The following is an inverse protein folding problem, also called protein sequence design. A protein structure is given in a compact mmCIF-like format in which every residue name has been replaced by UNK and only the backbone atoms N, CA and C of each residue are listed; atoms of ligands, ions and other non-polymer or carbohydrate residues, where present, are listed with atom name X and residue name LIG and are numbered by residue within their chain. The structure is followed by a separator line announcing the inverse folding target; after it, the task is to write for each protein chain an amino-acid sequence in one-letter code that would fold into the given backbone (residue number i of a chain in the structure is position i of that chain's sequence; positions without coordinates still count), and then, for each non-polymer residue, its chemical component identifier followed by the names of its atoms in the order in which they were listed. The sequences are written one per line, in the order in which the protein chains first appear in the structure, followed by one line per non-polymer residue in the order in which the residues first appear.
data_IF_299064803329
#
_entry.id   IF_299064803329
#
_cell.length_a   1.000
_cell.length_b   1.000
_cell.length_c   1.000
_cell.angle_alpha   90.00
_cell.angle_beta   90.00
_cell.angle_gamma   90.00
#
_symmetry.space_group_name_H-M   'P 1'
#
loop_
_entity.id
_entity.type
_entity.pdbx_description
1 polymer ?
#
# COMPACT_ATOMS: atom_id res chain seq x y z
N UNK A 1 89.93 -53.17 -31.29
CA UNK A 1 88.70 -53.26 -32.23
C UNK A 1 87.55 -53.58 -31.33
N UNK A 2 87.20 -52.45 -30.91
CA UNK A 2 85.80 -52.60 -30.21
C UNK A 2 84.42 -52.10 -30.82
N UNK A 3 83.78 -53.00 -30.70
CA UNK A 3 82.20 -52.94 -30.98
C UNK A 3 81.20 -52.63 -29.78
N UNK A 4 80.89 -51.18 -30.40
CA UNK A 4 79.81 -50.25 -29.74
C UNK A 4 78.51 -51.29 -29.77
N UNK A 5 77.39 -51.22 -28.81
CA UNK A 5 76.21 -52.23 -28.66
C UNK A 5 74.80 -50.65 -28.88
N UNK A 6 73.81 -50.88 -29.93
CA UNK A 6 73.19 -50.19 -30.26
C UNK A 6 72.21 -49.79 -29.17
N UNK A 7 71.33 -48.64 -29.44
CA UNK A 7 70.55 -48.52 -28.71
C UNK A 7 68.99 -48.71 -28.95
N UNK A 8 68.39 -49.30 -27.89
CA UNK A 8 67.19 -49.46 -27.79
C UNK A 8 66.25 -48.42 -27.80
N UNK A 9 65.27 -48.66 -29.03
CA UNK A 9 64.39 -47.73 -29.07
C UNK A 9 63.47 -47.99 -28.08
N UNK A 10 62.60 -47.00 -27.12
CA UNK A 10 61.42 -47.00 -26.30
C UNK A 10 60.40 -46.73 -26.77
N UNK A 11 59.48 -47.46 -27.10
CA UNK A 11 58.31 -47.39 -28.23
C UNK A 11 57.16 -46.17 -27.62
N UNK A 12 56.95 -45.47 -28.38
CA UNK A 12 55.53 -44.53 -27.89
C UNK A 12 54.53 -44.26 -27.54
N UNK A 13 54.11 -45.72 -27.09
CA UNK A 13 52.58 -45.80 -26.44
C UNK A 13 53.01 -46.14 -25.13
N UNK A 14 53.78 -45.60 -23.93
CA UNK A 14 54.19 -45.54 -22.77
C UNK A 14 53.62 -43.87 -22.10
N UNK A 15 54.10 -42.75 -23.08
CA UNK A 15 53.75 -42.16 -22.63
C UNK A 15 52.51 -41.43 -23.13
N UNK A 16 51.51 -42.12 -24.09
CA UNK A 16 50.35 -41.52 -24.00
C UNK A 16 49.39 -42.09 -23.26
N UNK A 17 49.75 -43.06 -22.30
CA UNK A 17 49.02 -43.42 -21.33
C UNK A 17 49.13 -42.58 -19.73
N UNK A 18 50.30 -42.29 -19.70
CA UNK A 18 50.34 -41.01 -18.61
C UNK A 18 49.83 -40.05 -18.68
N UNK A 19 49.80 -39.45 -19.49
CA UNK A 19 48.60 -38.02 -20.55
C UNK A 19 47.64 -38.22 -19.99
N UNK A 20 46.68 -39.09 -20.03
CA UNK A 20 45.32 -39.26 -20.37
C UNK A 20 44.69 -39.82 -18.24
N UNK A 21 46.11 -40.12 -17.82
CA UNK A 21 45.35 -40.64 -16.04
C UNK A 21 45.48 -38.49 -15.48
N UNK A 22 46.42 -38.06 -15.95
CA UNK A 22 46.39 -36.59 -15.38
C UNK A 22 45.25 -35.73 -15.77
N UNK A 23 44.88 -35.99 -16.51
CA UNK A 23 43.28 -34.91 -17.03
C UNK A 23 42.49 -35.50 -16.65
N UNK A 24 42.18 -36.86 -15.99
CA UNK A 24 41.07 -37.08 -15.02
C UNK A 24 40.61 -36.54 -13.26
N UNK A 25 41.79 -36.13 -12.93
CA UNK A 25 41.53 -35.73 -11.96
C UNK A 25 41.16 -34.16 -11.63
N UNK A 26 40.86 -33.13 -12.39
CA UNK A 26 40.61 -31.92 -12.75
C UNK A 26 38.96 -31.64 -12.97
N UNK A 27 38.28 -32.43 -12.92
CA UNK A 27 36.71 -32.00 -12.36
C UNK A 27 36.25 -31.53 -10.81
N UNK A 28 36.92 -30.31 -11.18
CA UNK A 28 36.62 -29.05 -10.42
C UNK A 28 34.85 -29.10 -10.77
N UNK A 29 34.11 -29.81 -10.12
CA UNK A 29 32.98 -29.53 -9.82
C UNK A 29 32.45 -27.67 -9.35
N UNK A 30 32.45 -26.91 -10.85
CA UNK A 30 32.10 -25.77 -11.23
C UNK A 30 30.89 -25.65 -10.37
N UNK A 31 30.78 -25.85 -8.74
CA UNK A 31 29.50 -25.20 -8.14
C UNK A 31 29.22 -23.63 -8.50
N UNK A 32 28.36 -23.61 -8.99
CA UNK A 32 27.45 -22.21 -9.15
C UNK A 32 26.95 -21.54 -7.92
N UNK A 33 27.02 -20.36 -7.67
CA UNK A 33 26.59 -19.31 -6.92
C UNK A 33 25.08 -20.16 -6.43
N UNK A 34 24.34 -20.51 -7.05
CA UNK A 34 22.60 -21.11 -6.86
C UNK A 34 22.95 -22.41 -6.00
N UNK A 35 23.84 -22.75 -6.50
CA UNK A 35 24.32 -24.72 -5.78
C UNK A 35 24.59 -24.40 -4.63
N UNK A 36 25.83 -23.44 -4.67
CA UNK A 36 26.63 -23.05 -3.02
C UNK A 36 25.48 -22.39 -1.91
N UNK A 37 24.32 -21.86 -2.67
CA UNK A 37 23.45 -21.07 -1.40
C UNK A 37 21.98 -22.10 -1.11
N UNK A 38 22.17 -22.90 -2.68
CA UNK A 38 20.84 -24.10 -1.76
C UNK A 38 21.47 -25.20 -1.19
N UNK A 39 22.82 -25.29 -0.79
CA UNK A 39 23.62 -26.25 -0.54
C UNK A 39 23.61 -25.62 1.08
N UNK A 40 24.23 -23.91 1.51
CA UNK A 40 24.13 -23.78 2.46
C UNK A 40 22.39 -24.01 3.16
N UNK A 41 21.53 -23.70 2.32
CA UNK A 41 20.06 -23.68 3.22
C UNK A 41 19.64 -24.69 3.63
N UNK A 42 20.11 -25.98 2.88
CA UNK A 42 20.03 -27.45 3.03
C UNK A 42 20.20 -27.84 4.56
N UNK A 43 21.83 -27.35 4.73
CA UNK A 43 22.56 -28.05 5.35
C UNK A 43 22.73 -26.68 6.54
N UNK A 44 21.77 -26.27 7.21
CA UNK A 44 22.78 -25.10 8.55
C UNK A 44 23.44 -25.59 9.16
N UNK A 45 23.69 -27.13 9.84
CA UNK A 45 24.60 -27.41 10.64
C UNK A 45 25.78 -27.14 9.87
N UNK A 46 26.37 -26.71 8.43
CA UNK A 46 27.65 -26.18 8.16
C UNK A 46 27.92 -25.23 8.27
N UNK A 47 27.13 -24.68 9.41
CA UNK A 47 27.69 -23.25 9.74
C UNK A 47 28.15 -23.12 11.44
N UNK A 48 27.46 -23.94 11.63
CA UNK A 48 27.78 -24.69 12.86
C UNK A 48 29.27 -25.06 13.40
N UNK A 49 29.65 -26.30 12.29
CA UNK A 49 30.69 -26.79 12.09
C UNK A 49 31.98 -26.03 11.66
N UNK A 50 31.62 -25.19 11.24
CA UNK A 50 32.68 -24.27 10.07
C UNK A 50 32.39 -22.96 10.95
N UNK A 51 32.50 -22.86 11.99
CA UNK A 51 32.05 -21.53 12.96
C UNK A 51 33.11 -20.35 12.64
N UNK A 52 34.79 -20.74 12.70
CA UNK A 52 35.48 -20.21 12.64
C UNK A 52 36.35 -19.66 11.16
N UNK A 53 35.87 -20.74 9.91
CA UNK A 53 36.00 -20.20 8.62
C UNK A 53 34.92 -18.98 8.33
N UNK A 54 34.03 -18.56 8.91
CA UNK A 54 32.89 -17.70 8.99
C UNK A 54 33.43 -16.89 9.45
N UNK A 55 34.15 -16.66 10.95
CA UNK A 55 34.91 -15.13 11.51
C UNK A 55 35.45 -14.85 10.57
N UNK A 56 36.41 -15.82 9.91
CA UNK A 56 37.32 -14.88 9.05
C UNK A 56 36.98 -13.95 7.73
N UNK A 57 36.14 -14.63 7.49
CA UNK A 57 35.20 -14.13 6.32
C UNK A 57 34.95 -12.32 6.48
N UNK A 58 35.94 -11.64 5.92
CA UNK A 58 35.35 -9.99 5.54
C UNK A 58 34.62 -9.89 4.13
N UNK A 59 33.46 -9.26 4.94
CA UNK A 59 32.54 -8.97 3.33
C UNK A 59 32.94 -7.15 2.78
N UNK A 60 32.65 -6.97 2.23
CA UNK A 60 33.12 -5.38 2.22
C UNK A 60 31.93 -4.57 2.62
N UNK A 61 31.96 -3.24 3.29
CA UNK A 61 31.04 -2.41 3.36
C UNK A 61 30.04 -2.15 2.62
N UNK A 62 29.16 -2.06 2.65
CA UNK A 62 27.92 -1.71 1.78
C UNK A 62 28.28 -0.39 1.19
N UNK A 63 28.48 0.81 2.04
CA UNK A 63 28.98 2.45 2.11
C UNK A 63 30.03 2.79 2.70
N UNK A 64 31.27 2.05 2.48
CA UNK A 64 32.14 2.60 3.25
C UNK A 64 33.29 1.99 2.31
N UNK A 65 33.42 0.65 2.28
CA UNK A 65 34.54 -0.02 1.25
C UNK A 65 35.39 -0.37 2.47
N UNK A 66 35.17 -0.60 3.55
CA UNK A 66 36.14 -1.26 4.54
C UNK A 66 35.32 -2.83 4.52
N UNK A 67 36.71 -3.53 4.93
CA UNK A 67 36.13 -4.91 5.04
C UNK A 67 35.58 -5.50 6.28
N UNK A 68 34.22 -5.72 6.43
CA UNK A 68 33.51 -6.10 7.73
C UNK A 68 33.40 -7.40 7.78
N UNK A 69 33.18 -8.02 8.93
CA UNK A 69 32.93 -9.55 9.19
C UNK A 69 31.56 -10.09 9.00
N UNK A 70 31.43 -11.11 8.99
CA UNK A 70 29.45 -11.70 8.28
C UNK A 70 28.48 -11.32 9.39
N UNK A 71 29.25 -11.30 10.94
CA UNK A 71 28.45 -11.30 11.83
C UNK A 71 28.45 -9.57 12.24
N UNK A 72 29.11 -8.52 12.04
CA UNK A 72 28.58 -7.54 11.79
C UNK A 72 27.39 -6.80 10.43
N UNK A 73 27.77 -7.21 9.37
CA UNK A 73 27.04 -7.31 8.41
C UNK A 73 25.36 -7.36 8.58
N UNK A 74 25.30 -8.97 9.63
CA UNK A 74 23.84 -9.31 10.12
C UNK A 74 23.61 -8.47 11.00
N UNK A 75 24.81 -7.30 12.18
CA UNK A 75 23.78 -6.49 12.95
C UNK A 75 23.39 -5.26 11.88
N UNK A 76 24.40 -4.84 11.55
CA UNK A 76 23.92 -4.06 10.73
C UNK A 76 22.35 -4.36 9.72
N UNK A 77 22.21 -5.25 9.26
CA UNK A 77 20.86 -5.72 8.75
C UNK A 77 19.90 -5.48 9.87
N UNK A 78 19.89 -6.25 10.57
CA UNK A 78 19.14 -6.74 11.80
C UNK A 78 18.37 -4.92 12.37
N UNK A 79 19.53 -4.52 12.47
CA UNK A 79 19.39 -2.59 13.01
C UNK A 79 18.12 -1.89 11.94
N UNK A 80 18.49 -1.83 10.57
CA UNK A 80 17.98 -1.75 9.76
C UNK A 80 16.26 -2.30 9.23
N UNK A 81 16.12 -3.43 9.65
CA UNK A 81 15.05 -4.46 9.27
C UNK A 81 14.11 -3.81 10.98
N UNK A 82 14.93 -3.86 12.12
CA UNK A 82 14.47 -3.20 13.57
C UNK A 82 14.14 -1.62 13.47
N UNK A 83 14.36 -0.91 12.55
CA UNK A 83 14.11 0.59 12.34
C UNK A 83 13.07 0.42 11.01
N UNK A 84 12.65 -0.06 10.14
CA UNK A 84 11.70 0.03 9.18
C UNK A 84 10.76 -0.99 10.18
N UNK A 85 10.82 -1.34 10.90
CA UNK A 85 9.09 -2.81 11.60
C UNK A 85 8.90 -1.32 12.68
N UNK A 86 9.89 -0.66 12.95
CA UNK A 86 9.76 0.55 14.24
C UNK A 86 8.96 1.74 13.40
N UNK A 87 9.49 2.12 12.29
CA UNK A 87 8.52 3.16 11.60
C UNK A 87 7.33 2.62 10.91
N UNK A 88 7.25 1.42 10.37
CA UNK A 88 5.71 0.64 9.88
C UNK A 88 4.95 0.51 11.59
N UNK A 89 5.14 0.51 12.67
CA UNK A 89 4.57 0.73 13.24
C UNK A 89 4.27 1.77 14.40
N UNK A 90 4.86 2.74 14.07
CA UNK A 90 4.73 4.40 14.18
C UNK A 90 3.76 4.60 13.36
N UNK A 91 3.27 4.10 12.51
CA UNK A 91 2.58 4.44 11.78
C UNK A 91 1.32 3.94 11.45
N UNK A 92 1.21 2.85 11.97
CA UNK A 92 0.20 1.83 12.25
C UNK A 92 -0.36 2.83 13.30
N UNK A 93 0.14 3.27 14.53
CA UNK A 93 -0.15 3.21 15.64
C UNK A 93 -0.82 4.99 15.33
N UNK A 94 -0.14 6.01 14.73
CA UNK A 94 -0.54 6.96 14.22
C UNK A 94 -2.18 6.90 13.40
N UNK A 95 -2.35 6.11 12.53
CA UNK A 95 -3.43 5.55 11.63
C UNK A 95 -4.38 5.17 12.80
N UNK A 96 -4.40 4.36 13.30
CA UNK A 96 -5.08 3.86 14.42
C UNK A 96 -5.70 5.14 15.40
N UNK A 97 -5.24 5.92 15.70
CA UNK A 97 -5.52 7.33 16.90
C UNK A 97 -6.42 7.77 15.41
N UNK A 98 -5.82 8.32 14.70
CA UNK A 98 -6.60 8.98 13.38
C UNK A 98 -7.88 8.61 13.09
N UNK A 99 -7.89 7.33 13.27
CA UNK A 99 -9.18 6.52 12.26
C UNK A 99 -10.19 6.56 13.95
N UNK A 100 -9.80 6.54 15.17
CA UNK A 100 -10.40 6.78 16.59
C UNK A 100 -11.09 7.99 16.44
N UNK A 101 -10.18 9.17 16.27
CA UNK A 101 -10.67 10.11 16.02
C UNK A 101 -11.82 10.56 15.32
N UNK A 102 -11.68 9.85 14.15
CA UNK A 102 -13.00 10.35 13.25
C UNK A 102 -14.23 9.47 13.64
N UNK A 103 -13.59 8.34 14.03
CA UNK A 103 -15.12 7.64 14.90
C UNK A 103 -15.97 8.10 15.98
N UNK A 104 -14.63 8.77 16.33
CA UNK A 104 -15.91 9.64 17.90
C UNK A 104 -15.97 10.97 17.13
N UNK A 105 -15.78 11.94 16.37
CA UNK A 105 -17.02 12.73 15.35
C UNK A 105 -18.04 12.02 14.77
N UNK A 106 -17.86 10.99 14.23
CA UNK A 106 -19.42 10.58 13.79
C UNK A 106 -19.38 9.88 14.36
N UNK A 107 -19.93 9.14 15.72
CA UNK A 107 -20.83 9.14 16.98
C UNK A 107 -21.40 10.19 17.13
N UNK A 108 -20.63 11.42 17.35
CA UNK A 108 -21.25 13.36 17.87
C UNK A 108 -21.98 13.28 16.69
N UNK A 109 -21.79 13.15 15.54
CA UNK A 109 -22.63 13.39 14.68
C UNK A 109 -23.97 12.96 14.27
N UNK A 110 -23.51 11.72 14.46
CA UNK A 110 -25.20 10.49 14.75
C UNK A 110 -25.79 10.98 15.81
N UNK A 111 -25.42 11.46 16.98
CA UNK A 111 -26.12 12.18 18.16
C UNK A 111 -27.17 13.28 17.35
N UNK A 112 -26.20 13.96 16.95
CA UNK A 112 -26.67 15.58 16.11
C UNK A 112 -28.10 15.13 14.94
N UNK A 113 -28.04 14.05 13.62
CA UNK A 113 -28.63 13.93 12.95
C UNK A 113 -29.69 13.08 13.66
N UNK A 114 -29.78 12.74 15.21
CA UNK A 114 -30.90 11.91 15.48
C UNK A 114 -31.70 13.40 16.11
N UNK A 115 -31.32 13.90 16.61
CA UNK A 115 -31.67 15.38 17.03
C UNK A 115 -32.71 16.24 15.97
N UNK A 116 -32.28 15.96 15.02
CA UNK A 116 -32.78 17.19 13.86
C UNK A 116 -34.36 16.80 13.48
N UNK A 117 -35.38 17.83 13.50
CA UNK A 117 -36.87 17.36 13.41
C UNK A 117 -36.75 16.97 11.83
N UNK A 118 -37.78 16.38 11.76
CA UNK A 118 -38.17 16.14 9.96
C UNK A 118 -38.65 17.22 9.36
N UNK A 119 -37.91 18.33 8.74
CA UNK A 119 -38.45 19.46 7.92
C UNK A 119 -38.38 19.29 6.63
N UNK A 120 -38.71 20.56 5.83
CA UNK A 120 -38.38 20.80 4.58
C UNK A 120 -36.56 21.44 4.28
N UNK A 121 -36.29 21.85 5.55
CA UNK A 121 -34.69 22.30 5.98
C UNK A 121 -34.06 21.20 5.97
N UNK A 122 -34.23 19.64 6.49
CA UNK A 122 -33.41 18.78 6.98
C UNK A 122 -31.85 18.80 5.84
N UNK A 123 -31.93 18.54 5.00
CA UNK A 123 -30.66 18.48 4.02
C UNK A 123 -29.97 19.81 4.23
N UNK A 124 -30.62 21.34 4.59
CA UNK A 124 -29.52 22.53 5.22
C UNK A 124 -29.10 22.09 6.66
N UNK A 125 -29.76 21.50 7.61
CA UNK A 125 -29.36 20.93 8.81
C UNK A 125 -28.14 20.23 8.60
N UNK A 126 -28.32 19.12 8.05
CA UNK A 126 -27.27 17.98 7.68
C UNK A 126 -26.37 18.88 7.23
N UNK A 127 -26.14 19.81 6.42
CA UNK A 127 -24.95 20.20 5.70
C UNK A 127 -24.34 21.17 6.93
N UNK A 128 -25.26 21.67 7.85
CA UNK A 128 -24.63 22.89 9.00
C UNK A 128 -23.55 22.13 9.76
N UNK A 129 -24.44 20.88 10.05
CA UNK A 129 -23.75 20.06 11.16
C UNK A 129 -22.28 18.99 10.98
N UNK A 130 -22.37 18.67 9.58
CA UNK A 130 -21.35 18.77 8.62
C UNK A 130 -20.18 19.77 8.45
N UNK A 131 -20.50 20.40 8.53
CA UNK A 131 -19.55 21.85 8.36
C UNK A 131 -19.04 22.09 9.94
N UNK A 132 -20.03 21.92 10.85
CA UNK A 132 -19.13 22.43 12.50
C UNK A 132 -18.65 21.34 13.09
N UNK A 133 -19.08 19.86 12.76
CA UNK A 133 -18.54 18.69 13.43
C UNK A 133 -17.12 18.30 12.54
N UNK A 134 -16.91 18.42 11.62
CA UNK A 134 -15.65 17.76 10.81
C UNK A 134 -15.21 19.00 10.25
N UNK A 135 -15.56 20.10 10.67
CA UNK A 135 -14.30 21.70 10.11
C UNK A 135 -14.56 21.61 8.26
N UNK A 136 -15.23 21.36 7.94
CA UNK A 136 -15.01 21.69 6.40
C UNK A 136 -15.33 23.43 5.94
N UNK A 137 -14.51 23.64 4.73
CA UNK A 137 -15.06 24.77 4.60
C UNK A 137 -16.45 24.98 3.89
N UNK A 138 -16.68 24.08 3.42
CA UNK A 138 -17.77 24.17 2.50
C UNK A 138 -18.38 23.10 2.36
N UNK A 139 -20.03 22.66 2.53
CA UNK A 139 -20.25 21.59 2.06
C UNK A 139 -21.92 21.47 1.74
N UNK A 140 -22.39 20.62 0.68
CA UNK A 140 -23.55 20.61 -0.41
C UNK A 140 -24.17 19.34 0.06
N UNK A 141 -25.57 19.42 0.45
CA UNK A 141 -26.52 18.32 0.62
C UNK A 141 -27.18 18.55 -0.60
N UNK A 142 -27.94 17.59 -1.63
CA UNK A 142 -28.68 17.73 -2.21
C UNK A 142 -29.51 16.34 -2.52
N UNK A 143 -30.95 16.71 -1.72
CA UNK A 143 -31.77 15.22 -2.03
C UNK A 143 -33.00 15.57 -3.18
N UNK A 144 -33.34 14.94 -3.73
CA UNK A 144 -34.47 14.85 -4.77
C UNK A 144 -35.26 13.59 -4.73
N UNK A 145 -34.83 12.38 -3.86
CA UNK A 145 -35.68 11.41 -3.72
C UNK A 145 -35.66 10.17 -5.00
N UNK A 146 -37.37 10.09 -5.41
CA UNK A 146 -37.15 9.25 -6.71
C UNK A 146 -37.21 10.12 -8.01
N UNK A 147 -37.14 11.63 -7.75
CA UNK A 147 -37.56 12.29 -9.05
C UNK A 147 -36.43 13.06 -9.34
N UNK A 148 -35.63 12.81 -9.96
CA UNK A 148 -33.99 13.68 -10.32
C UNK A 148 -34.15 14.70 -10.73
N UNK A 149 -33.35 15.75 -11.03
CA UNK A 149 -33.36 16.98 -11.35
C UNK A 149 -32.93 16.65 -12.99
N UNK A 150 -33.36 17.99 -14.07
CA UNK A 150 -33.28 17.71 -15.06
C UNK A 150 -31.56 17.59 -15.67
N UNK A 151 -30.91 17.81 -14.51
CA UNK A 151 -29.17 18.38 -14.96
C UNK A 151 -28.57 16.65 -15.46
N UNK A 152 -28.62 16.42 -16.84
CA UNK A 152 -28.25 14.64 -17.11
C UNK A 152 -26.53 14.68 -16.76
N UNK A 153 -26.11 15.43 -17.07
CA UNK A 153 -24.50 15.12 -16.68
C UNK A 153 -24.13 15.15 -15.31
N UNK A 154 -24.85 15.31 -14.23
CA UNK A 154 -24.85 15.50 -12.99
C UNK A 154 -25.18 13.86 -12.75
N UNK A 155 -26.10 13.77 -12.96
CA UNK A 155 -27.09 12.21 -12.74
C UNK A 155 -26.35 11.02 -13.63
N UNK A 156 -25.69 11.08 -14.43
CA UNK A 156 -24.59 10.17 -15.29
C UNK A 156 -23.43 10.08 -14.56
N UNK A 157 -23.30 11.21 -14.36
CA UNK A 157 -21.67 11.34 -13.05
C UNK A 157 -21.88 10.15 -11.73
N UNK A 158 -22.71 10.80 -11.39
CA UNK A 158 -23.52 10.11 -10.10
C UNK A 158 -23.81 8.53 -10.11
N UNK A 159 -24.95 8.30 -11.35
CA UNK A 159 -25.26 6.79 -11.30
C UNK A 159 -24.08 5.55 -11.87
N UNK A 160 -22.93 6.07 -12.41
CA UNK A 160 -21.71 5.13 -12.24
C UNK A 160 -20.75 5.16 -11.11
N UNK A 161 -21.15 6.25 -9.73
CA UNK A 161 -20.22 6.09 -9.33
C UNK A 161 -20.47 5.19 -8.36
N UNK A 162 -19.67 4.40 -7.91
CA UNK A 162 -19.42 2.95 -6.56
C UNK A 162 -19.37 3.55 -5.47
N UNK A 163 -18.21 4.26 -5.15
CA UNK A 163 -17.60 4.81 -4.33
C UNK A 163 -17.67 6.04 -3.84
N UNK A 164 -16.96 6.82 -3.33
CA UNK A 164 -16.46 8.18 -3.04
C UNK A 164 -15.73 8.52 -3.74
N UNK A 165 -15.92 9.55 -4.53
CA UNK A 165 -14.54 10.16 -5.12
C UNK A 165 -13.80 11.17 -4.57
N UNK A 166 -12.53 10.94 -4.52
CA UNK A 166 -11.61 12.48 -3.65
C UNK A 166 -10.53 12.92 -4.55
N UNK A 167 -10.44 13.74 -4.38
CA UNK A 167 -9.04 14.60 -4.47
C UNK A 167 -9.03 16.32 -5.03
N UNK A 168 -7.76 16.98 -4.87
CA UNK A 168 -7.76 18.32 -4.76
C UNK A 168 -8.24 18.64 -6.51
N UNK A 169 -8.23 18.35 -7.25
CA UNK A 169 -8.80 18.44 -8.91
C UNK A 169 -9.62 17.78 -9.34
N UNK A 170 -10.74 17.59 -8.89
CA UNK A 170 -12.09 16.01 -9.38
C UNK A 170 -12.75 17.17 -10.15
N UNK A 171 -12.71 16.54 -12.01
CA UNK A 171 -13.42 17.05 -13.09
C UNK A 171 -14.74 16.07 -12.67
N UNK A 172 -15.77 16.89 -11.98
CA UNK A 172 -16.93 16.43 -11.58
C UNK A 172 -17.56 17.58 -11.46
N UNK A 173 -19.07 17.39 -12.27
CA UNK A 173 -20.27 18.23 -12.50
C UNK A 173 -20.79 18.85 -10.82
N UNK A 174 -20.69 17.76 -9.79
CA UNK A 174 -20.94 17.96 -8.34
C UNK A 174 -20.02 19.29 -7.63
N UNK A 175 -18.52 19.45 -8.23
CA UNK A 175 -17.99 20.32 -7.56
C UNK A 175 -18.48 21.69 -7.90
N UNK A 176 -19.27 22.18 -8.75
CA UNK A 176 -19.87 23.28 -9.05
C UNK A 176 -21.15 23.54 -8.15
N UNK A 177 -21.56 22.41 -7.28
CA UNK A 177 -22.78 23.19 -6.27
C UNK A 177 -22.34 23.62 -5.23
N UNK A 178 -20.72 23.41 -4.61
CA UNK A 178 -20.01 24.60 -3.69
C UNK A 178 -20.12 25.89 -3.65
N UNK A 179 -20.51 26.09 -2.85
CA UNK A 179 -20.48 27.98 -3.31
C UNK A 179 -18.88 28.37 -3.07
N UNK A 180 -17.68 28.04 -2.53
CA UNK A 180 -16.58 27.88 -2.49
C UNK A 180 -15.61 26.96 -3.39
N UNK A 181 -14.55 27.60 -3.74
CA UNK A 181 -13.85 26.89 -4.36
C UNK A 181 -12.70 26.05 -3.60
N UNK A 182 -12.87 24.53 -3.49
CA UNK A 182 -12.28 24.14 -2.28
C UNK A 182 -10.76 23.64 -2.77
N UNK A 183 -9.82 23.61 -1.66
CA UNK A 183 -8.78 22.76 -2.12
C UNK A 183 -8.53 21.61 -2.25
N UNK A 184 -9.52 20.68 -1.90
CA UNK A 184 -9.52 19.25 -1.91
C UNK A 184 -11.23 18.99 -1.80
N UNK A 185 -11.63 17.88 -2.30
CA UNK A 185 -13.15 17.58 -2.44
C UNK A 185 -13.49 16.31 -2.09
N UNK A 186 -14.71 15.80 -1.63
CA UNK A 186 -15.20 14.25 -1.55
C UNK A 186 -16.70 14.74 -2.03
N UNK A 187 -17.11 13.54 -2.84
CA UNK A 187 -18.11 13.68 -3.58
C UNK A 187 -18.89 12.11 -3.39
N UNK A 188 -20.44 12.14 -2.68
CA UNK A 188 -20.67 10.97 -1.66
C UNK A 188 -22.17 10.65 -2.50
N UNK A 189 -22.51 10.18 -3.24
CA UNK A 189 -24.04 9.58 -3.82
C UNK A 189 -24.24 9.16 -2.51
N UNK A 190 -26.20 9.88 -2.27
CA UNK A 190 -26.75 9.29 -1.82
C UNK A 190 -27.57 8.50 -2.18
N UNK A 191 -27.68 7.51 -1.65
CA UNK A 191 -28.81 6.24 -1.71
C UNK A 191 -29.87 5.65 -1.26
N UNK A 192 -30.99 5.55 -1.06
CA UNK A 192 -31.98 4.89 -0.18
C UNK A 192 -32.74 3.56 -0.66
N UNK A 193 -33.15 2.86 0.09
CA UNK A 193 -33.29 1.20 -0.19
C UNK A 193 -34.77 1.56 -0.91
N UNK A 194 -35.67 2.31 -0.38
CA UNK A 194 -37.03 2.30 -1.07
C UNK A 194 -37.17 3.05 -2.94
N UNK A 195 -35.87 4.14 -2.79
CA UNK A 195 -35.87 4.34 -4.44
C UNK A 195 -34.98 3.57 -5.45
N UNK A 196 -34.46 2.31 -4.64
CA UNK A 196 -33.19 1.49 -5.52
C UNK A 196 -31.76 1.99 -5.61
N UNK A 197 -31.50 1.39 -6.71
CA UNK A 197 -29.93 1.31 -6.69
C UNK A 197 -29.63 3.06 -7.53
N UNK A 198 -30.74 3.64 -7.84
CA UNK A 198 -30.31 4.77 -8.62
C UNK A 198 -29.71 5.76 -7.45
N UNK A 199 -29.03 6.97 -7.91
CA UNK A 199 -28.77 8.57 -7.42
C UNK A 199 -30.07 9.01 -6.49
N UNK A 200 -30.70 9.01 -5.14
CA UNK A 200 -31.47 9.30 -4.48
C UNK A 200 -31.00 11.29 -4.58
N UNK A 201 -29.69 11.24 -4.57
CA UNK A 201 -29.05 12.76 -4.07
C UNK A 201 -27.36 12.57 -3.97
N UNK A 202 -27.26 13.85 -3.87
CA UNK A 202 -25.47 14.03 -3.75
C UNK A 202 -25.07 14.91 -2.00
N UNK A 203 -23.89 14.85 -1.77
CA UNK A 203 -23.49 14.66 -0.99
C UNK A 203 -21.96 15.45 -1.47
N UNK A 204 -21.54 16.73 -1.55
CA UNK A 204 -20.87 17.42 -1.68
C UNK A 204 -19.74 18.20 -0.39
N UNK A 205 -18.33 17.66 0.04
CA UNK A 205 -17.86 18.79 1.06
C UNK A 205 -15.95 18.77 0.24
N UNK A 206 -16.23 19.84 1.01
CA UNK A 206 -15.01 20.99 0.45
C UNK A 206 -14.23 21.47 2.05
N UNK A 207 -13.05 21.35 1.33
CA UNK A 207 -11.92 21.26 2.22
C UNK A 207 -11.18 23.03 1.47
N UNK A 208 -10.49 22.97 2.98
CA UNK A 208 -9.07 24.47 2.33
C UNK A 208 -8.16 23.86 1.88
N UNK A 209 -7.78 22.31 2.72
CA UNK A 209 -6.75 21.83 2.49
C UNK A 209 -6.51 20.59 1.49
N UNK A 210 -5.61 20.71 0.22
CA UNK A 210 -5.12 19.91 -0.40
C UNK A 210 -4.94 18.26 0.34
N UNK A 211 -4.50 18.42 1.59
CA UNK A 211 -4.26 16.82 2.51
C UNK A 211 -5.36 15.85 2.46
N UNK A 212 -6.89 16.96 2.83
CA UNK A 212 -7.89 16.34 3.26
C UNK A 212 -8.48 15.42 2.79
N UNK A 213 -8.40 15.60 1.54
CA UNK A 213 -9.18 14.42 0.64
C UNK A 213 -8.58 13.84 -0.15
N UNK A 214 -7.30 13.09 0.13
CA UNK A 214 -6.32 12.46 -1.33
C UNK A 214 -6.50 11.60 -1.77
N UNK A 215 -6.51 11.16 -3.23
CA UNK A 215 -6.28 9.91 -3.98
C UNK A 215 -6.95 8.54 -3.36
N UNK A 216 -5.51 8.32 -2.13
CA UNK A 216 -5.06 7.38 -1.73
C UNK A 216 -5.52 7.45 -0.07
N UNK A 217 -6.98 8.04 0.29
CA UNK A 217 -6.98 8.32 1.55
C UNK A 217 -8.54 7.09 1.44
N UNK A 218 -8.20 6.08 2.55
CA UNK A 218 -9.33 5.67 2.56
C UNK A 218 -11.00 5.76 2.77
N UNK A 219 -11.68 5.59 1.84
CA UNK A 219 -13.45 6.02 1.80
C UNK A 219 -14.04 5.58 2.53
N UNK A 220 -13.77 4.54 3.91
CA UNK A 220 -15.13 3.91 4.71
C UNK A 220 -15.40 4.98 5.16
N UNK A 221 -15.34 6.13 5.94
CA UNK A 221 -15.97 7.22 6.88
C UNK A 221 -16.98 7.58 5.78
N UNK A 222 -16.42 8.27 4.87
CA UNK A 222 -17.17 8.81 3.79
C UNK A 222 -18.54 8.15 3.59
N UNK A 223 -17.99 6.71 2.61
CA UNK A 223 -18.91 6.28 2.85
C UNK A 223 -20.41 5.91 3.65
N UNK A 224 -19.96 5.99 5.00
CA UNK A 224 -20.37 6.17 6.07
C UNK A 224 -21.54 7.11 6.77
N UNK A 225 -20.75 8.39 6.37
CA UNK A 225 -21.41 9.68 6.51
C UNK A 225 -22.38 9.73 5.47
N UNK A 226 -22.83 8.71 3.96
CA UNK A 226 -23.41 9.11 2.97
C UNK A 226 -24.54 8.02 3.20
N UNK A 227 -24.48 7.19 3.95
CA UNK A 227 -25.33 6.44 4.35
C UNK A 227 -26.13 7.06 5.34
N UNK A 228 -25.73 7.23 7.05
CA UNK A 228 -26.43 8.02 7.47
C UNK A 228 -27.15 9.02 6.95
N UNK A 229 -26.03 9.83 6.34
CA UNK A 229 -27.50 11.25 5.94
C UNK A 229 -28.31 10.48 4.74
N UNK A 230 -28.57 9.58 3.71
CA UNK A 230 -29.15 8.96 2.95
C UNK A 230 -30.53 8.54 3.92
N UNK A 231 -30.42 7.82 4.92
CA UNK A 231 -31.27 7.38 5.94
C UNK A 231 -31.62 8.38 6.65
N UNK A 232 -31.21 9.22 6.68
CA UNK A 232 -31.55 10.40 7.92
C UNK A 232 -32.48 11.20 6.98
N UNK A 233 -32.16 11.58 5.20
CA UNK A 233 -33.11 12.28 4.49
C UNK A 233 -34.41 11.62 4.41
N UNK A 234 -34.05 10.11 4.21
CA UNK A 234 -35.26 9.03 3.55
C UNK A 234 -36.56 9.35 4.62
N UNK A 235 -36.09 9.93 5.51
CA UNK A 235 -37.23 9.89 6.51
C UNK A 235 -38.43 10.92 6.43
N UNK A 236 -38.20 11.67 5.36
CA UNK A 236 -39.02 12.59 4.73
C UNK A 236 -39.60 12.28 3.75
N UNK A 237 -39.21 11.40 3.16
CA UNK A 237 -39.21 10.87 1.98
C UNK A 237 -40.87 9.77 1.56
N UNK A 238 -41.07 9.14 3.02
CA UNK A 238 -41.86 8.42 3.29
C UNK A 238 -43.29 9.08 3.33
#
# INVERSE_FOLDING_TARGET
MATVPTHAHASPTFIASLSHHIIAMTDATTHTPEDIALFLRQHPDFFIKNADIFAEFKLPHPHSGKAISLGERQILTLRERLKQTENTLAGLIHNAKSNDAISLRLYQWVEHLVALPDSDTLADAIRATLIEDFGLQDATVRWWGATPPEDAALIDSLANQAAPAVGSSLDHPAVALLAQTPASVAIIVLRHDVIGDQPAGVLVLGADSADRFTPDMGTHFLATIGALASATLGRTAA
#
